data_IF_239778226668
#
_entry.id   IF_239778226668
#
_cell.length_a   1.000
_cell.length_b   1.000
_cell.length_c   1.000
_cell.angle_alpha   90.00
_cell.angle_beta   90.00
_cell.angle_gamma   90.00
#
_symmetry.space_group_name_H-M   'P 1'
#
loop_
_entity.id
_entity.type
_entity.pdbx_description
1 polymer ?
#
# COMPACT_ATOMS: atom_id res chain seq x y z
N UNK A 1 -18.63 -1.26 26.03
CA UNK A 1 -19.36 -1.92 27.53
C UNK A 1 -18.24 -2.86 28.72
N UNK A 2 -17.33 -3.26 27.65
CA UNK A 2 -16.84 -4.41 29.06
C UNK A 2 -16.89 -5.56 29.43
N UNK A 3 -15.98 -6.09 29.97
CA UNK A 3 -16.46 -7.63 31.02
C UNK A 3 -17.30 -7.19 32.08
N UNK A 4 -17.25 -8.34 32.75
CA UNK A 4 -18.47 -8.88 33.85
C UNK A 4 -17.06 -8.12 35.04
N UNK A 5 -17.74 -7.65 36.12
CA UNK A 5 -17.71 -7.39 37.37
C UNK A 5 -16.67 -8.03 38.30
N UNK A 6 -16.66 -9.34 37.57
CA UNK A 6 -15.11 -10.23 38.06
C UNK A 6 -14.12 -10.75 36.86
N UNK A 7 -14.87 -10.39 35.87
CA UNK A 7 -13.09 -10.43 34.80
C UNK A 7 -13.25 -9.57 33.51
N UNK A 8 -12.56 -8.40 33.32
CA UNK A 8 -12.33 -7.47 32.67
C UNK A 8 -13.21 -6.54 32.65
N UNK A 9 -13.62 -5.99 33.92
CA UNK A 9 -14.50 -5.10 34.18
C UNK A 9 -13.84 -3.83 33.39
N UNK A 10 -14.09 -2.70 32.52
CA UNK A 10 -13.76 -1.84 31.91
C UNK A 10 -12.59 -1.86 31.17
N UNK A 11 -12.37 -3.39 31.05
CA UNK A 11 -11.21 -3.59 29.49
C UNK A 11 -11.88 -4.38 28.47
N UNK A 12 -10.89 -4.26 27.33
CA UNK A 12 -12.19 -4.90 25.71
C UNK A 12 -12.34 -6.31 26.46
N UNK A 13 -12.85 -7.05 25.61
CA UNK A 13 -14.09 -8.38 26.12
C UNK A 13 -13.38 -8.85 24.38
N UNK A 14 -12.79 -8.33 23.35
CA UNK A 14 -12.94 -8.76 21.86
C UNK A 14 -11.51 -8.43 21.64
N UNK A 15 -10.32 -8.43 22.02
CA UNK A 15 -9.26 -8.34 21.50
C UNK A 15 -8.69 -8.92 21.46
N UNK A 16 -8.46 -9.17 20.21
CA UNK A 16 -7.69 -10.07 19.87
C UNK A 16 -6.31 -9.77 18.54
N UNK A 17 -5.31 -10.69 18.63
CA UNK A 17 -4.08 -10.11 17.28
C UNK A 17 -3.50 -10.78 16.73
N UNK A 18 -3.33 -10.61 15.62
CA UNK A 18 -2.62 -11.60 14.73
C UNK A 18 -1.72 -11.22 14.27
N UNK A 19 -0.34 -11.98 13.53
CA UNK A 19 0.69 -11.57 12.60
C UNK A 19 0.24 -11.83 11.37
N UNK A 20 0.79 -10.69 10.58
CA UNK A 20 0.86 -10.26 9.16
C UNK A 20 2.24 -11.22 8.64
N UNK A 21 1.69 -11.69 7.66
CA UNK A 21 3.11 -12.46 7.05
C UNK A 21 3.15 -11.68 5.60
N UNK A 22 4.28 -10.59 5.41
CA UNK A 22 4.88 -10.25 4.52
C UNK A 22 6.53 -10.45 4.38
N UNK A 23 6.71 -11.99 3.49
CA UNK A 23 7.75 -12.22 3.52
C UNK A 23 7.82 -13.06 1.55
N UNK A 24 8.99 -12.70 1.52
CA UNK A 24 9.50 -14.02 0.13
C UNK A 24 9.85 -15.29 0.57
N UNK A 25 8.81 -16.16 -0.60
CA UNK A 25 9.13 -17.80 -0.82
C UNK A 25 10.33 -18.06 -1.16
N UNK A 26 10.60 -18.90 -0.15
CA UNK A 26 11.98 -19.83 -1.04
C UNK A 26 12.27 -21.19 -0.42
N UNK A 27 13.27 -21.48 -0.53
CA UNK A 27 14.04 -23.05 0.43
C UNK A 27 13.70 -22.31 2.11
N UNK A 28 14.00 -21.06 2.28
CA UNK A 28 13.51 -20.54 3.89
C UNK A 28 12.43 -19.07 3.54
N UNK A 29 11.38 -18.73 4.22
CA UNK A 29 11.08 -17.42 3.88
C UNK A 29 12.01 -16.72 4.63
N UNK A 30 12.16 -15.53 3.99
CA UNK A 30 12.74 -14.35 4.35
C UNK A 30 11.77 -13.37 4.31
N UNK A 31 11.47 -12.97 5.90
CA UNK A 31 10.12 -12.34 6.46
C UNK A 31 10.75 -10.31 6.81
N UNK A 32 9.56 -9.59 6.78
CA UNK A 32 9.69 -8.41 6.15
C UNK A 32 9.07 -8.27 7.94
N UNK A 33 9.80 -7.95 9.09
CA UNK A 33 8.58 -8.26 10.54
C UNK A 33 7.94 -6.09 11.32
N UNK A 34 8.82 -5.91 10.71
CA UNK A 34 8.72 -4.23 11.13
C UNK A 34 8.32 -3.58 10.30
N UNK A 35 6.30 -3.08 10.57
CA UNK A 35 5.41 -2.75 9.99
C UNK A 35 5.62 -0.80 10.40
N UNK A 36 6.13 0.14 9.09
CA UNK A 36 6.42 1.03 9.21
C UNK A 36 5.32 1.73 9.02
N UNK A 37 4.15 1.67 7.93
CA UNK A 37 2.58 2.11 8.01
C UNK A 37 1.86 1.07 7.06
N UNK A 38 0.53 1.98 6.92
CA UNK A 38 -0.67 1.30 6.72
C UNK A 38 -1.66 2.12 6.15
N UNK A 39 -2.21 1.50 5.03
CA UNK A 39 -3.43 2.27 4.52
C UNK A 39 -4.32 2.20 5.09
N UNK A 40 -5.40 3.20 5.17
CA UNK A 40 -6.83 2.73 5.08
C UNK A 40 -7.42 1.86 4.28
N UNK A 41 -8.64 1.55 4.64
CA UNK A 41 -8.92 0.05 4.07
C UNK A 41 -9.61 0.90 2.27
N UNK A 42 -8.73 0.48 1.45
CA UNK A 42 -9.19 0.70 -0.07
C UNK A 42 -9.73 -0.21 -0.88
N UNK A 43 -10.65 -0.49 -1.89
CA UNK A 43 -11.06 -1.39 -2.79
C UNK A 43 -10.22 -1.40 -3.83
N UNK A 44 -9.60 -2.66 -3.98
CA UNK A 44 -8.81 -3.32 -4.98
C UNK A 44 -9.37 -4.52 -5.91
N UNK A 45 -9.78 -4.14 -7.17
CA UNK A 45 -10.63 -4.74 -7.57
C UNK A 45 -11.66 -5.53 -6.78
N UNK A 46 -12.27 -5.06 -6.44
CA UNK A 46 -13.62 -5.04 -5.65
C UNK A 46 -13.74 -5.62 -4.48
N UNK A 47 -11.87 -5.77 -4.01
CA UNK A 47 -11.65 -6.59 -2.60
C UNK A 47 -11.74 -5.52 -1.46
N UNK A 48 -11.88 -5.62 -0.63
CA UNK A 48 -11.34 -4.49 0.70
C UNK A 48 -9.95 -5.18 0.99
N UNK A 49 -9.28 -3.85 1.01
CA UNK A 49 -7.92 -4.60 0.82
C UNK A 49 -6.74 -3.54 1.59
N UNK A 50 -5.88 -3.97 2.78
CA UNK A 50 -5.09 -2.77 3.40
C UNK A 50 -3.54 -2.76 2.81
N UNK A 51 -2.80 -2.10 2.24
CA UNK A 51 -1.27 -1.84 2.38
C UNK A 51 -0.91 -1.80 2.90
N UNK A 52 0.60 -2.56 3.47
CA UNK A 52 1.46 -1.79 4.34
C UNK A 52 2.78 -1.87 3.99
N UNK A 53 3.45 -1.13 4.50
CA UNK A 53 5.34 -1.15 4.35
C UNK A 53 5.97 -1.92 5.05
N UNK A 54 6.89 -2.59 5.28
CA UNK A 54 7.22 -3.66 6.09
C UNK A 54 8.97 -3.04 5.71
N UNK A 55 9.64 -3.35 6.86
CA UNK A 55 10.85 -3.21 6.89
C UNK A 55 11.73 -4.44 7.83
N UNK A 56 12.71 -4.86 7.38
CA UNK A 56 13.88 -5.65 8.39
C UNK A 56 14.41 -4.66 9.50
N UNK A 57 14.61 -5.40 10.35
CA UNK A 57 15.16 -5.03 11.96
C UNK A 57 16.13 -4.25 11.50
N UNK A 58 16.46 -3.38 12.54
CA UNK A 58 17.12 -2.28 12.28
C UNK A 58 18.70 -2.57 12.45
N UNK A 59 18.93 -3.48 12.77
CA UNK A 59 20.22 -4.25 13.28
C UNK A 59 20.54 -5.76 12.19
N UNK A 60 19.90 -5.41 11.08
CA UNK A 60 19.59 -6.46 10.40
C UNK A 60 20.16 -5.79 8.61
N UNK A 61 20.29 -6.53 7.78
CA UNK A 61 20.56 -5.89 6.74
C UNK A 61 19.43 -5.09 5.80
N UNK A 62 19.49 -3.76 5.55
CA UNK A 62 18.61 -3.27 5.06
C UNK A 62 17.60 -3.95 3.67
N UNK A 63 16.11 -3.67 4.06
CA UNK A 63 15.13 -4.09 3.46
C UNK A 63 13.99 -3.40 3.69
N UNK A 64 13.06 -3.33 2.49
CA UNK A 64 11.94 -2.91 2.54
C UNK A 64 10.88 -3.52 1.63
N UNK A 65 9.76 -3.69 1.81
CA UNK A 65 8.47 -4.11 1.45
C UNK A 65 6.92 -3.83 1.36
N UNK A 66 6.33 -4.12 0.13
CA UNK A 66 5.13 -3.37 0.26
C UNK A 66 4.35 -4.99 0.04
N UNK A 67 3.17 -5.15 1.16
CA UNK A 67 2.24 -6.44 1.07
C UNK A 67 0.93 -5.71 1.28
N UNK A 68 0.17 -6.35 0.53
CA UNK A 68 -1.42 -6.26 0.38
C UNK A 68 -2.34 -7.18 1.34
N UNK A 69 -2.49 -7.28 2.15
CA UNK A 69 -3.64 -8.11 2.89
C UNK A 69 -4.95 -8.04 2.92
N UNK A 70 -6.32 -8.94 1.98
CA UNK A 70 -7.50 -8.46 1.76
C UNK A 70 -8.16 -8.61 3.53
N UNK A 71 -9.26 -8.21 3.42
CA UNK A 71 -9.77 -7.92 5.15
C UNK A 71 -10.57 -9.38 5.29
N UNK A 72 -10.93 -9.95 4.05
CA UNK A 72 -11.74 -11.55 4.58
C UNK A 72 -10.63 -12.42 5.24
N UNK A 73 -9.39 -12.51 4.54
CA UNK A 73 -8.38 -12.97 5.16
C UNK A 73 -8.14 -12.73 6.64
N UNK A 74 -7.94 -11.68 6.84
CA UNK A 74 -7.81 -11.14 8.11
C UNK A 74 -8.80 -11.61 9.07
N UNK A 75 -10.07 -11.40 8.87
CA UNK A 75 -11.08 -11.29 9.50
C UNK A 75 -11.24 -13.43 9.82
N UNK A 76 -10.73 -14.04 8.50
CA UNK A 76 -10.78 -15.53 8.50
C UNK A 76 -9.85 -16.30 9.81
N UNK A 77 -8.49 -15.15 9.62
CA UNK A 77 -7.18 -15.42 10.83
C UNK A 77 -8.41 -15.04 12.45
N UNK A 78 -8.88 -14.89 12.76
CA UNK A 78 -9.70 -13.99 14.01
C UNK A 78 -10.89 -15.23 14.23
N UNK A 79 -11.58 -16.19 13.44
CA UNK A 79 -12.03 -17.37 13.36
C UNK A 79 -11.34 -18.45 13.51
N UNK A 80 -10.21 -18.56 13.13
CA UNK A 80 -8.83 -19.52 13.62
C UNK A 80 -8.88 -19.80 14.82
N UNK A 81 -8.05 -20.80 15.32
CA UNK A 81 -7.00 -21.44 16.16
C UNK A 81 -6.48 -20.59 17.24
N UNK A 82 -6.85 -20.21 18.39
CA UNK A 82 -5.77 -19.33 19.48
C UNK A 82 -4.23 -19.80 19.35
N UNK A 83 -3.59 -19.64 19.97
CA UNK A 83 -2.58 -19.64 20.34
C UNK A 83 -1.68 -19.59 22.38
N UNK A 84 -1.43 -20.84 22.49
CA UNK A 84 -1.05 -21.15 23.94
C UNK A 84 0.12 -21.39 23.90
N UNK A 85 1.17 -20.93 25.68
CA UNK A 85 2.08 -22.10 25.97
C UNK A 85 1.85 -22.59 26.93
N UNK A 86 1.39 -23.61 27.23
CA UNK A 86 1.79 -24.53 28.11
C UNK A 86 2.45 -24.32 29.54
N UNK A 87 3.58 -24.29 29.19
CA UNK A 87 3.99 -24.21 30.47
C UNK A 87 5.27 -22.69 29.78
N UNK A 88 5.61 -22.32 30.69
CA UNK A 88 6.67 -21.46 30.32
C UNK A 88 7.84 -21.27 29.13
N UNK A 89 8.35 -22.79 29.46
CA UNK A 89 9.24 -22.60 28.92
C UNK A 89 8.97 -24.13 27.67
N UNK A 90 7.75 -24.09 27.76
CA UNK A 90 7.09 -24.65 25.88
C UNK A 90 6.92 -24.03 25.10
N UNK A 91 7.01 -24.67 23.99
CA UNK A 91 7.28 -24.02 22.41
C UNK A 91 5.51 -23.13 22.42
N UNK A 92 5.02 -22.32 21.72
CA UNK A 92 3.59 -22.43 21.21
C UNK A 92 3.15 -22.76 20.67
N UNK A 93 2.14 -23.33 21.00
CA UNK A 93 1.73 -23.95 20.16
C UNK A 93 -0.03 -24.13 19.77
N UNK A 94 -1.36 -24.42 18.92
CA UNK A 94 -2.18 -24.24 19.01
C UNK A 94 -3.61 -24.83 19.92
N UNK A 95 -4.53 -24.09 20.38
CA UNK A 95 -5.16 -24.62 21.27
C UNK A 95 -6.43 -25.19 20.41
N UNK A 96 -6.34 -26.77 21.18
CA UNK A 96 -7.57 -27.47 20.92
C UNK A 96 -8.52 -26.58 20.76
N UNK A 97 -9.55 -26.84 19.57
CA UNK A 97 -10.93 -26.39 19.49
C UNK A 97 -12.13 -26.50 20.59
N UNK A 98 -11.54 -28.00 21.24
CA UNK A 98 -12.56 -28.48 22.26
C UNK A 98 -12.28 -27.78 23.56
N UNK A 99 -11.70 -26.91 23.54
CA UNK A 99 -10.99 -26.12 25.44
C UNK A 99 -11.52 -24.50 24.95
N UNK A 100 -12.05 -24.31 23.53
CA UNK A 100 -12.29 -23.18 23.46
C UNK A 100 -13.80 -22.95 24.28
N UNK A 101 -14.05 -22.01 25.27
CA UNK A 101 -15.05 -21.59 25.65
C UNK A 101 -16.25 -21.52 24.53
N UNK A 102 -17.22 -21.33 24.96
CA UNK A 102 -18.95 -21.04 24.64
C UNK A 102 -19.57 -19.48 25.41
N UNK A 103 -20.20 -18.48 24.75
CA UNK A 103 -19.49 -18.11 23.30
C UNK A 103 -17.71 -17.77 23.04
N UNK A 104 -17.53 -17.86 21.67
CA UNK A 104 -16.52 -18.21 21.48
C UNK A 104 -16.00 -16.50 21.53
N UNK A 105 -14.74 -16.99 22.42
CA UNK A 105 -13.89 -15.59 22.11
C UNK A 105 -13.60 -14.70 21.45
N UNK A 106 -13.68 -13.14 21.57
CA UNK A 106 -13.62 -12.21 20.64
C UNK A 106 -14.93 -11.88 19.85
N UNK A 107 -16.12 -12.62 19.70
CA UNK A 107 -17.15 -12.87 19.14
C UNK A 107 -17.91 -11.50 19.26
N UNK A 108 -18.99 -10.56 18.64
CA UNK A 108 -19.36 -9.41 19.31
C UNK A 108 -21.06 -10.49 19.89
N UNK A 109 -21.33 -9.55 20.75
CA UNK A 109 -22.51 -9.62 21.51
C UNK A 109 -23.90 -9.41 20.79
N UNK A 110 -24.61 -10.25 20.62
CA UNK A 110 -26.07 -10.03 19.44
C UNK A 110 -25.81 -10.37 17.90
N UNK A 111 -24.63 -11.00 17.80
CA UNK A 111 -23.98 -11.73 16.56
C UNK A 111 -23.68 -13.19 16.77
N UNK A 112 -23.53 -13.79 15.53
CA UNK A 112 -22.96 -15.21 15.43
C UNK A 112 -23.20 -16.65 17.00
N UNK A 113 -21.91 -16.91 16.98
CA UNK A 113 -21.80 -17.42 18.15
C UNK A 113 -22.86 -16.80 19.52
N UNK A 114 -22.57 -15.22 19.85
CA UNK A 114 -22.80 -14.82 20.92
C UNK A 114 -24.32 -14.11 20.65
N UNK A 115 -25.18 -14.64 20.19
CA UNK A 115 -26.42 -13.69 19.52
C UNK A 115 -27.24 -13.97 20.96
N UNK A 116 -27.06 -14.57 21.75
CA UNK A 116 -27.92 -14.89 22.91
C UNK A 116 -27.92 -13.86 24.22
N UNK A 117 -26.98 -13.10 23.87
CA UNK A 117 -26.21 -12.12 24.84
C UNK A 117 -26.35 -10.98 24.70
N UNK A 118 -27.12 -9.98 24.97
CA UNK A 118 -27.14 -8.41 24.87
C UNK A 118 -26.34 -8.01 25.21
N UNK A 119 -25.17 -7.94 25.93
CA UNK A 119 -23.89 -6.96 25.51
C UNK A 119 -22.85 -7.97 26.17
N UNK A 120 -21.80 -7.28 26.38
CA UNK A 120 -20.15 -8.37 26.75
C UNK A 120 -20.29 -8.26 28.08
N UNK A 121 -21.00 -8.03 28.98
CA UNK A 121 -20.89 -7.34 30.15
C UNK A 121 -21.57 -9.03 30.48
N UNK A 122 -22.12 -9.52 29.70
CA UNK A 122 -23.12 -10.52 30.46
C UNK A 122 -22.50 -12.16 30.19
N UNK A 123 -21.28 -11.96 29.11
CA UNK A 123 -20.43 -12.78 28.90
C UNK A 123 -19.84 -14.18 29.90
N UNK A 124 -19.71 -14.99 30.11
CA UNK A 124 -19.34 -16.11 31.07
C UNK A 124 -17.87 -15.57 31.44
N UNK A 125 -17.60 -15.56 32.68
CA UNK A 125 -16.54 -15.43 33.39
C UNK A 125 -15.31 -16.34 32.47
N UNK A 126 -15.89 -17.73 32.06
CA UNK A 126 -14.96 -18.51 31.35
C UNK A 126 -14.44 -17.89 29.99
N UNK A 127 -15.24 -17.45 29.19
CA UNK A 127 -14.32 -16.92 27.91
C UNK A 127 -14.17 -15.61 27.96
N UNK A 128 -14.28 -14.62 29.23
CA UNK A 128 -13.56 -13.52 29.47
C UNK A 128 -12.17 -13.69 29.95
N UNK A 129 -12.05 -14.98 30.96
CA UNK A 129 -10.75 -15.35 31.17
C UNK A 129 -9.90 -15.88 30.25
N UNK A 130 -10.11 -16.59 29.01
CA UNK A 130 -9.76 -17.22 28.35
C UNK A 130 -9.56 -16.08 27.20
N UNK A 131 -10.30 -15.50 26.76
CA UNK A 131 -9.91 -14.10 26.08
C UNK A 131 -8.49 -13.36 26.83
N UNK A 132 -8.43 -13.18 27.69
CA UNK A 132 -7.21 -12.11 28.53
C UNK A 132 -6.16 -13.28 28.85
N UNK A 133 -6.14 -14.66 28.59
CA UNK A 133 -5.01 -14.94 28.56
C UNK A 133 -4.31 -16.13 27.06
N UNK A 134 -5.66 -15.62 26.10
CA UNK A 134 -5.53 -16.01 25.17
C UNK A 134 -5.36 -15.10 23.81
N UNK A 135 -4.69 -13.48 24.06
CA UNK A 135 -4.75 -12.58 22.83
C UNK A 135 -4.62 -12.94 21.39
N UNK A 136 -3.68 -13.93 21.31
CA UNK A 136 -2.75 -14.19 20.21
C UNK A 136 -3.43 -15.07 19.33
N UNK A 137 -4.37 -14.88 17.99
CA UNK A 137 -3.97 -16.20 16.72
C UNK A 137 -3.01 -17.40 16.67
N UNK A 138 -2.91 -18.58 16.11
CA UNK A 138 -2.13 -19.45 15.80
C UNK A 138 -1.39 -18.84 14.23
N UNK A 139 -2.46 -18.80 13.50
CA UNK A 139 -2.45 -18.83 12.23
C UNK A 139 -1.81 -16.73 11.90
N UNK A 140 -1.04 -17.09 10.92
CA UNK A 140 -0.49 -15.29 10.01
C UNK A 140 -1.43 -14.63 9.37
N UNK A 141 -1.64 -13.71 9.35
CA UNK A 141 -2.52 -13.22 7.66
C UNK A 141 -1.89 -13.57 6.85
N UNK A 142 -2.07 -13.98 5.81
CA UNK A 142 -1.28 -14.30 4.40
C UNK A 142 -1.70 -12.93 3.77
N UNK A 143 -0.28 -12.75 2.94
CA UNK A 143 -0.39 -10.96 2.09
C UNK A 143 -1.01 -11.78 0.71
N UNK A 144 -1.61 -10.94 0.06
CA UNK A 144 -2.11 -10.97 -1.26
C UNK A 144 -1.14 -11.67 -2.06
N UNK A 145 -1.35 -13.09 -2.96
CA UNK A 145 -0.67 -13.99 -3.75
C UNK A 145 0.72 -14.35 -2.77
N UNK A 146 0.86 -14.33 -1.64
CA UNK A 146 1.40 -14.77 -0.81
C UNK A 146 3.18 -14.36 -0.74
N UNK A 147 3.38 -13.07 -1.73
CA UNK A 147 5.03 -12.68 -1.97
C UNK A 147 4.37 -11.00 -1.78
N UNK A 148 5.37 -10.40 -1.25
CA UNK A 148 5.30 -9.17 -1.34
C UNK A 148 5.31 -8.29 -2.83
N UNK A 149 3.81 -7.62 -2.64
CA UNK A 149 4.21 -6.69 -4.56
C UNK A 149 5.35 -5.99 -4.91
N UNK A 150 6.04 -5.57 -3.69
CA UNK A 150 7.77 -4.93 -4.15
C UNK A 150 8.57 -5.17 -3.01
N UNK A 151 9.62 -5.34 -3.81
CA UNK A 151 11.33 -5.32 -2.83
C UNK A 151 12.20 -3.70 -2.94
N UNK A 152 12.54 -3.61 -1.70
CA UNK A 152 14.09 -2.98 -2.26
C UNK A 152 14.67 -3.36 -1.00
N UNK A 153 15.79 -3.77 -1.60
CA UNK A 153 16.83 -4.64 -0.41
C UNK A 153 18.60 -4.13 -0.86
N UNK A 154 18.35 -3.48 -2.18
CA UNK A 154 20.17 -3.18 -2.61
C UNK A 154 20.10 -1.63 -2.19
N UNK A 155 19.59 -0.88 -1.55
CA UNK A 155 19.80 0.29 -0.95
C UNK A 155 19.73 0.50 0.54
N UNK A 156 20.61 1.48 0.99
CA UNK A 156 20.81 1.76 2.71
C UNK A 156 19.58 2.71 2.91
N UNK A 157 18.73 3.36 2.57
CA UNK A 157 17.32 3.34 3.38
C UNK A 157 16.50 2.58 3.57
N UNK A 158 15.84 2.91 4.35
CA UNK A 158 13.92 2.34 4.49
C UNK A 158 12.91 2.96 4.09
N UNK A 159 11.86 2.48 3.38
CA UNK A 159 10.73 2.50 3.18
C UNK A 159 9.94 3.08 4.20
N UNK A 160 9.32 4.07 4.24
CA UNK A 160 8.32 4.64 5.83
C UNK A 160 7.10 4.73 5.66
N UNK A 161 6.55 5.26 4.57
CA UNK A 161 5.01 5.91 4.21
C UNK A 161 4.48 4.94 2.98
N UNK A 162 3.48 5.23 2.63
CA UNK A 162 2.49 4.76 1.63
C UNK A 162 0.99 5.38 1.31
N UNK A 163 0.76 5.90 0.15
CA UNK A 163 -0.09 6.49 -0.52
C UNK A 163 -0.87 5.68 -1.55
N UNK A 164 -2.15 5.38 -1.91
CA UNK A 164 -2.47 4.58 -2.89
C UNK A 164 -3.64 4.88 -3.46
N UNK A 165 -3.44 4.90 -5.08
CA UNK A 165 -4.45 5.79 -6.27
C UNK A 165 -4.73 3.96 -6.91
N UNK A 166 -5.82 3.60 -6.32
CA UNK A 166 -6.35 1.90 -6.42
C UNK A 166 -7.09 2.31 -7.83
N UNK A 167 -7.36 3.38 -8.38
CA UNK A 167 -8.68 3.98 -9.10
C UNK A 167 -7.64 4.83 -10.53
N UNK A 168 -6.39 4.42 -11.00
CA UNK A 168 -5.69 5.20 -11.87
C UNK A 168 -6.07 4.67 -13.42
N UNK A 169 -5.40 5.81 -13.87
CA UNK A 169 -5.33 5.67 -15.61
C UNK A 169 -7.13 5.85 -16.22
N UNK A 170 -7.08 5.65 -17.49
CA UNK A 170 -8.57 6.47 -17.70
C UNK A 170 -10.09 5.07 -18.06
N UNK A 171 -9.46 4.24 -17.83
CA UNK A 171 -10.62 3.38 -17.28
C UNK A 171 -10.34 2.33 -15.76
N UNK A 172 -9.42 3.72 -14.59
CA UNK A 172 -9.98 3.89 -13.22
C UNK A 172 -9.32 2.20 -13.28
N UNK A 173 -8.53 1.51 -13.37
CA UNK A 173 -8.67 -0.28 -13.17
C UNK A 173 -7.04 -0.44 -12.94
N UNK A 174 -6.07 0.12 -12.91
CA UNK A 174 -5.01 0.57 -12.29
C UNK A 174 -4.61 0.73 -10.85
N UNK A 175 -3.47 -0.04 -10.23
CA UNK A 175 -3.45 0.33 -8.70
C UNK A 175 -1.77 1.03 -9.36
N UNK A 176 -1.85 2.04 -8.56
CA UNK A 176 -0.36 2.99 -8.29
C UNK A 176 -0.41 3.19 -6.75
N UNK A 177 1.37 2.79 -6.47
CA UNK A 177 1.65 3.44 -5.46
C UNK A 177 2.71 4.17 -4.72
N UNK A 178 2.53 5.25 -4.07
CA UNK A 178 3.51 5.97 -3.85
C UNK A 178 4.25 5.39 -2.48
N UNK A 179 5.11 5.58 -2.52
CA UNK A 179 5.98 4.57 -1.01
C UNK A 179 7.24 6.07 -0.84
N UNK A 180 6.95 6.77 0.27
CA UNK A 180 8.23 7.18 1.10
C UNK A 180 9.41 6.71 1.35
N UNK A 181 9.93 7.07 1.87
CA UNK A 181 11.66 6.72 2.33
C UNK A 181 11.99 7.62 3.73
N UNK A 182 12.96 6.93 4.26
CA UNK A 182 13.84 7.48 5.21
C UNK A 182 14.91 8.72 4.75
N UNK A 183 15.31 8.53 3.32
CA UNK A 183 15.67 9.67 2.94
C UNK A 183 15.63 10.12 1.79
N UNK A 184 14.39 10.61 1.75
CA UNK A 184 13.60 11.87 0.76
C UNK A 184 13.45 11.41 -0.57
N UNK A 185 13.24 10.05 -0.82
CA UNK A 185 12.94 9.09 -2.12
C UNK A 185 11.71 9.02 -2.22
N UNK A 186 10.57 9.26 -2.90
CA UNK A 186 9.36 8.86 -3.04
C UNK A 186 9.50 7.58 -4.61
N UNK A 187 8.82 6.59 -4.13
CA UNK A 187 8.86 5.38 -5.59
C UNK A 187 7.84 5.63 -5.95
N UNK A 188 7.33 5.76 -6.93
CA UNK A 188 6.28 5.44 -7.86
C UNK A 188 5.80 3.64 -8.58
N UNK A 189 5.07 3.23 -8.27
CA UNK A 189 5.06 1.36 -8.45
C UNK A 189 3.63 1.27 -8.68
N UNK A 190 3.49 0.39 -10.06
CA UNK A 190 2.06 -0.09 -10.89
C UNK A 190 2.35 -1.62 -10.12
N UNK A 191 1.20 -1.73 -9.24
CA UNK A 191 1.22 -2.78 -8.67
C UNK A 191 0.25 -4.20 -9.37
N UNK A 192 0.91 -5.33 -8.88
CA UNK A 192 0.64 -6.96 -9.75
C UNK A 192 -0.80 -6.84 -9.05
N UNK A 193 -1.88 -6.57 -9.86
CA UNK A 193 -3.29 -7.01 -9.23
C UNK A 193 -3.93 -8.11 -9.69
N UNK A 194 -3.44 -9.21 -10.51
CA UNK A 194 -3.54 -10.29 -10.77
C UNK A 194 -2.62 -11.24 -10.84
N UNK A 195 -3.03 -12.26 -10.34
CA UNK A 195 -2.46 -13.77 -9.68
C UNK A 195 -1.62 -14.25 -11.02
N UNK A 196 -2.37 -14.60 -12.44
CA UNK A 196 -2.19 -14.63 -13.40
C UNK A 196 -1.52 -14.04 -14.06
N UNK A 197 -1.36 -12.71 -14.11
CA UNK A 197 -0.45 -11.79 -14.82
C UNK A 197 1.01 -11.70 -14.43
N UNK A 198 1.33 -12.25 -15.42
CA UNK A 198 3.07 -12.83 -15.65
C UNK A 198 4.20 -11.36 -15.31
N UNK A 199 3.58 -10.37 -15.28
CA UNK A 199 4.16 -8.85 -14.97
C UNK A 199 4.26 -9.04 -13.62
N UNK A 200 5.33 -8.37 -13.10
CA UNK A 200 5.18 -8.65 -11.70
C UNK A 200 5.39 -6.86 -11.34
N UNK A 201 4.97 -6.64 -10.28
CA UNK A 201 4.54 -5.00 -9.77
C UNK A 201 6.06 -3.90 -10.36
N UNK A 202 6.05 -3.45 -11.16
CA UNK A 202 6.49 -2.41 -11.80
C UNK A 202 7.49 -1.14 -11.39
N UNK A 203 8.11 -0.91 -10.87
CA UNK A 203 8.99 0.56 -10.55
C UNK A 203 8.66 1.31 -11.67
N UNK A 204 7.72 2.51 -11.36
CA UNK A 204 7.60 3.26 -12.92
C UNK A 204 8.61 4.82 -12.59
N UNK A 205 8.71 5.36 -11.40
CA UNK A 205 9.83 6.18 -11.09
C UNK A 205 10.46 5.58 -9.80
N UNK A 206 11.38 6.67 -9.75
CA UNK A 206 12.22 6.89 -7.92
C UNK A 206 12.34 8.14 -8.02
N UNK A 207 11.98 9.49 -7.57
CA UNK A 207 11.94 10.35 -7.26
C UNK A 207 12.70 10.86 -5.92
N UNK A 208 13.66 11.93 -6.12
CA UNK A 208 14.19 12.30 -4.91
C UNK A 208 13.24 13.77 -4.88
N UNK A 209 12.89 13.53 -3.62
CA UNK A 209 12.04 14.56 -3.65
C UNK A 209 12.51 15.85 -2.63
N UNK A 210 13.21 15.37 -1.67
CA UNK A 210 13.75 16.08 -0.94
C UNK A 210 14.43 17.55 -1.28
N UNK A 211 14.02 19.11 -1.70
CA UNK A 211 14.75 19.99 -1.66
C UNK A 211 15.27 21.14 -0.70
N UNK A 212 16.71 20.72 -0.71
CA UNK A 212 17.36 21.36 -0.02
C UNK A 212 17.64 22.87 0.07
N UNK A 213 17.54 23.31 -0.75
CA UNK A 213 17.22 25.09 -0.99
C UNK A 213 15.90 25.14 -0.47
N UNK A 214 15.01 24.66 -0.43
CA UNK A 214 13.92 25.38 0.53
C UNK A 214 12.84 24.09 1.78
N UNK A 215 14.02 23.08 2.17
CA UNK A 215 13.46 22.22 2.95
C UNK A 215 14.70 22.54 4.21
N UNK A 216 15.61 22.53 3.68
CA UNK A 216 16.75 23.08 4.73
C UNK A 216 16.47 24.30 5.78
N UNK A 217 15.77 24.40 6.85
CA UNK A 217 15.85 25.06 8.45
C UNK A 217 17.08 25.72 9.04
N UNK A 218 17.36 25.96 10.14
CA UNK A 218 18.22 26.55 10.79
C UNK A 218 19.06 24.85 11.40
N UNK A 219 18.30 24.12 11.14
CA UNK A 219 18.18 22.68 11.75
C UNK A 219 18.57 21.15 11.09
N UNK A 220 19.13 20.08 12.10
CA UNK A 220 19.72 19.08 11.21
C UNK A 220 18.44 18.69 9.82
N UNK A 221 19.30 17.76 9.40
CA UNK A 221 18.82 17.72 7.71
C UNK A 221 17.43 16.64 7.50
N UNK A 222 16.94 16.42 8.41
CA UNK A 222 15.94 15.25 7.99
C UNK A 222 14.95 14.89 6.82
N UNK A 223 15.53 14.14 5.84
CA UNK A 223 15.19 13.69 4.86
C UNK A 223 14.05 12.67 5.20
N UNK A 224 13.33 12.48 6.49
CA UNK A 224 12.41 11.38 6.58
C UNK A 224 10.82 12.00 5.30
N UNK A 225 10.81 11.21 4.93
CA UNK A 225 9.27 11.41 4.56
C UNK A 225 8.17 11.13 5.56
N UNK A 226 7.68 11.95 6.02
CA UNK A 226 6.93 11.78 7.37
C UNK A 226 5.21 11.22 6.62
N UNK A 227 5.05 11.82 5.63
CA UNK A 227 3.62 11.62 5.05
C UNK A 227 3.43 11.64 3.55
N UNK A 228 2.27 11.09 2.93
CA UNK A 228 2.01 11.48 1.98
C UNK A 228 0.91 11.11 1.71
N UNK A 229 -0.14 12.10 0.95
CA UNK A 229 -1.36 12.49 0.99
C UNK A 229 -1.67 13.00 -0.40
N UNK A 230 -2.70 11.86 -1.13
CA UNK A 230 -2.91 11.62 -2.62
C UNK A 230 -4.20 12.38 -3.04
N UNK A 231 -3.80 13.78 -3.72
CA UNK A 231 -5.33 14.76 -4.31
C UNK A 231 -5.36 14.12 -5.69
N UNK A 232 -6.25 13.29 -5.66
CA UNK A 232 -6.60 12.82 -6.94
C UNK A 232 -7.65 13.48 -7.56
N UNK A 233 -8.60 14.15 -7.36
CA UNK A 233 -8.86 15.45 -8.02
C UNK A 233 -7.83 16.73 -8.82
N UNK A 234 -7.16 17.00 -7.98
CA UNK A 234 -5.98 17.83 -8.42
C UNK A 234 -4.75 17.55 -9.16
N UNK A 235 -4.62 16.49 -9.12
CA UNK A 235 -3.54 15.19 -10.16
C UNK A 235 -2.20 15.56 -9.08
N UNK A 236 -2.31 15.79 -7.94
CA UNK A 236 -1.45 16.18 -6.88
C UNK A 236 -1.17 14.91 -5.97
N UNK A 237 0.14 14.58 -5.45
CA UNK A 237 0.90 13.99 -4.01
C UNK A 237 1.82 15.20 -3.13
N UNK A 238 0.95 15.35 -2.43
CA UNK A 238 2.08 16.11 -1.17
C UNK A 238 2.65 15.45 -0.70
N UNK A 239 3.86 15.68 -0.32
CA UNK A 239 4.94 14.83 0.38
C UNK A 239 5.31 15.82 1.55
N UNK A 240 5.40 14.99 2.87
CA UNK A 240 5.41 16.16 3.98
C UNK A 240 6.79 15.68 4.91
N UNK A 241 7.67 16.51 4.80
CA UNK A 241 9.38 16.55 5.89
C UNK A 241 8.45 16.87 7.09
N UNK A 242 9.78 17.06 8.00
CA UNK A 242 9.65 17.53 9.46
C UNK A 242 9.54 19.07 9.21
N UNK A 243 10.43 19.27 7.95
CA UNK A 243 10.61 21.14 8.10
C UNK A 243 9.56 22.18 6.67
N UNK A 244 9.02 20.96 5.79
CA UNK A 244 8.30 21.57 4.72
C UNK A 244 7.00 20.73 4.48
N UNK A 245 6.19 20.77 3.71
CA UNK A 245 5.73 20.83 2.32
C UNK A 245 5.83 20.88 0.91
N UNK A 246 5.95 19.55 0.04
CA UNK A 246 6.28 19.70 -1.56
C UNK A 246 4.41 19.29 -2.54
N UNK A 247 4.56 19.75 -2.70
CA UNK A 247 3.47 19.29 -3.73
C UNK A 247 3.67 18.92 -5.27
N UNK A 248 3.94 17.94 -5.49
CA UNK A 248 4.28 17.21 -7.32
C UNK A 248 3.22 16.91 -7.74
N UNK A 249 2.82 16.51 -9.17
CA UNK A 249 1.93 16.43 -9.83
C UNK A 249 2.20 14.48 -9.94
N UNK A 250 0.62 13.76 -9.54
CA UNK A 250 0.62 12.39 -9.91
C UNK A 250 2.08 11.81 -10.98
N UNK A 251 1.31 12.36 -12.27
CA UNK A 251 2.73 12.23 -13.58
C UNK A 251 2.99 13.30 -13.75
N UNK A 252 4.14 13.02 -15.00
CA UNK A 252 5.24 14.03 -15.26
C UNK A 252 5.38 13.49 -16.98
N UNK A 253 4.06 13.59 -17.63
CA UNK A 253 3.76 12.68 -18.97
C UNK A 253 4.76 13.68 -19.83
N UNK A 254 4.12 15.00 -19.56
CA UNK A 254 5.66 15.89 -19.97
C UNK A 254 7.07 15.83 -20.45
N UNK A 255 7.71 15.43 -19.58
CA UNK A 255 9.09 14.89 -19.90
C UNK A 255 9.47 14.23 -20.88
N UNK A 256 8.72 13.41 -21.35
CA UNK A 256 8.72 12.59 -22.50
C UNK A 256 8.40 13.53 -23.88
N UNK A 257 7.65 14.51 -23.97
CA UNK A 257 7.79 15.34 -24.87
C UNK A 257 7.05 14.43 -26.00
N UNK A 258 7.55 14.82 -27.08
CA UNK A 258 7.25 14.41 -28.14
C UNK A 258 8.03 13.32 -28.75
N UNK A 259 8.45 12.22 -28.04
CA UNK A 259 9.37 11.10 -28.72
C UNK A 259 8.22 10.33 -27.54
N UNK A 260 7.59 9.64 -28.88
CA UNK A 260 6.44 8.89 -28.78
C UNK A 260 6.74 7.19 -28.24
N UNK A 261 8.31 6.71 -28.10
CA UNK A 261 9.26 5.64 -27.60
C UNK A 261 8.90 5.72 -26.35
N UNK A 262 9.18 6.98 -25.70
CA UNK A 262 9.81 6.44 -24.14
C UNK A 262 8.58 7.09 -23.37
N UNK A 263 7.34 7.78 -24.15
CA UNK A 263 5.81 7.88 -23.51
C UNK A 263 5.61 6.92 -23.63
N UNK A 264 5.00 5.52 -24.29
CA UNK A 264 4.59 4.52 -24.61
C UNK A 264 5.78 3.61 -23.50
N UNK A 265 6.78 3.38 -23.51
CA UNK A 265 7.72 2.89 -22.70
C UNK A 265 7.69 2.93 -21.11
N UNK A 266 7.05 4.51 -21.01
CA UNK A 266 6.91 4.76 -19.56
C UNK A 266 6.09 4.14 -19.16
N UNK A 267 5.19 2.83 -19.33
CA UNK A 267 4.07 2.53 -18.83
C UNK A 267 3.13 3.28 -17.13
N UNK A 268 3.07 4.51 -17.46
CA UNK A 268 2.25 5.02 -16.62
C UNK A 268 1.34 5.50 -16.69
N UNK A 269 0.12 4.80 -15.94
CA UNK A 269 -0.99 4.41 -16.38
C UNK A 269 -1.80 5.93 -16.39
N UNK A 270 -1.18 7.06 -15.84
CA UNK A 270 -1.52 8.54 -16.16
C UNK A 270 -0.84 9.14 -17.49
N UNK A 271 0.14 8.75 -18.44
CA UNK A 271 0.44 8.83 -19.53
C UNK A 271 0.28 8.38 -20.60
N UNK A 272 -0.14 9.15 -21.92
CA UNK A 272 -0.38 8.98 -22.77
C UNK A 272 0.07 9.75 -24.01
N UNK A 273 0.26 8.89 -25.35
CA UNK A 273 0.62 9.59 -26.54
C UNK A 273 -0.88 9.97 -27.12
N UNK A 274 -0.74 11.47 -26.90
CA UNK A 274 -1.46 12.29 -27.80
C UNK A 274 -1.67 12.47 -29.30
N UNK A 275 -2.98 13.03 -29.90
CA UNK A 275 -3.09 12.85 -31.02
C UNK A 275 -2.24 14.30 -32.24
N UNK A 276 -1.78 15.11 -30.91
CA UNK A 276 -1.09 16.33 -31.62
C UNK A 276 0.01 15.47 -31.13
N UNK A 277 0.97 14.97 -31.19
CA UNK A 277 2.05 14.47 -31.78
C UNK A 277 3.22 14.72 -30.45
N UNK A 278 2.85 14.81 -29.06
CA UNK A 278 3.15 14.81 -27.19
C UNK A 278 2.78 13.69 -26.67
N UNK A 279 3.39 13.53 -25.74
CA UNK A 279 2.98 13.12 -24.11
C UNK A 279 2.38 13.55 -23.69
N UNK A 280 1.27 13.24 -22.96
CA UNK A 280 0.62 14.17 -22.11
C UNK A 280 -0.12 12.78 -21.69
N UNK A 281 -0.92 13.83 -20.21
CA UNK A 281 -1.92 13.14 -19.18
C UNK A 281 -2.90 12.46 -19.87
N UNK A 282 -3.60 11.46 -19.41
CA UNK A 282 -4.72 10.85 -20.25
C UNK A 282 -5.68 10.90 -18.72
N UNK A 283 -7.00 11.18 -18.67
CA UNK A 283 -7.84 11.25 -17.97
C UNK A 283 -9.50 10.08 -18.09
N UNK A 284 -9.85 10.10 -17.61
CA UNK A 284 -11.43 9.10 -17.88
C UNK A 284 -12.63 9.75 -18.50
N UNK A 285 -12.28 10.84 -18.39
CA UNK A 285 -13.07 11.62 -19.35
C UNK A 285 -12.69 11.93 -21.16
N UNK A 286 -11.79 11.76 -21.69
CA UNK A 286 -11.14 11.50 -23.05
C UNK A 286 -11.98 9.67 -23.53
N UNK A 287 -12.32 9.08 -22.65
CA UNK A 287 -12.86 7.88 -22.78
C UNK A 287 -14.54 8.39 -23.23
N UNK A 288 -15.13 9.53 -22.62
CA UNK A 288 -16.76 9.72 -23.03
C UNK A 288 -16.89 10.62 -24.51
N UNK A 289 -15.44 10.82 -24.22
CA UNK A 289 -15.84 11.96 -26.17
C UNK A 289 -15.49 10.71 -27.19
N UNK A 290 -15.60 9.42 -27.09
CA UNK A 290 -15.58 8.74 -28.16
C UNK A 290 -17.20 8.33 -28.33
N UNK A 291 -18.20 8.48 -27.51
CA UNK A 291 -19.81 7.89 -27.66
C UNK A 291 -20.65 9.45 -27.80
N UNK A 292 -20.14 10.65 -28.13
CA UNK A 292 -20.51 11.86 -28.20
C UNK A 292 -20.15 12.61 -29.12
N UNK A 293 -20.38 12.48 -30.28
CA UNK A 293 -20.25 14.04 -31.33
C UNK A 293 -19.35 13.18 -32.63
N UNK A 294 -20.05 13.40 -33.72
CA UNK A 294 -19.55 13.87 -35.34
C UNK A 294 -19.29 15.14 -35.20
N UNK A 295 -18.41 15.77 -35.67
CA UNK A 295 -17.48 16.70 -36.02
C UNK A 295 -16.95 17.91 -35.29
N UNK A 296 -16.20 17.06 -33.97
CA UNK A 296 -15.22 17.78 -33.48
C UNK A 296 -13.68 16.88 -33.72
N UNK A 297 -12.28 16.89 -33.51
CA UNK A 297 -11.37 16.42 -33.94
C UNK A 297 -10.51 15.89 -32.37
N UNK A 298 -11.44 15.53 -31.81
CA UNK A 298 -10.99 15.56 -30.05
C UNK A 298 -10.09 14.14 -29.61
N UNK A 299 -9.62 13.95 -29.40
CA UNK A 299 -8.66 13.34 -28.43
C UNK A 299 -8.53 11.90 -28.32
N UNK A 300 -7.78 11.39 -29.50
CA UNK A 300 -7.46 9.85 -29.59
C UNK A 300 -6.01 9.86 -28.54
N UNK A 301 -5.83 8.82 -27.83
CA UNK A 301 -4.36 8.63 -27.02
C UNK A 301 -4.30 7.00 -27.37
N UNK A 302 -2.73 6.65 -27.12
CA UNK A 302 -2.16 6.11 -27.13
C UNK A 302 -1.41 5.24 -25.98
N UNK A 303 -1.77 4.27 -25.68
CA UNK A 303 -0.69 3.90 -23.94
C UNK A 303 -0.87 1.97 -24.26
N UNK A 304 0.31 1.44 -23.80
CA UNK A 304 0.58 0.29 -23.42
C UNK A 304 1.00 0.00 -22.04
N UNK A 305 0.37 0.01 -21.02
CA UNK A 305 0.79 -0.19 -19.40
C UNK A 305 1.05 -1.31 -19.65
N UNK A 306 0.68 -2.52 -19.66
CA UNK A 306 0.88 -3.87 -19.70
C UNK A 306 1.95 -4.28 -20.32
N UNK A 307 2.51 -3.75 -21.26
CA UNK A 307 3.58 -4.33 -21.78
C UNK A 307 4.43 -3.35 -22.21
N UNK A 308 4.09 -2.02 -22.43
CA UNK A 308 5.16 -0.61 -22.94
C UNK A 308 5.82 -1.50 -24.41
N UNK A 309 5.43 -2.04 -25.42
CA UNK A 309 5.75 -2.42 -26.33
C UNK A 309 6.20 -1.01 -27.26
N UNK A 310 7.54 -0.99 -27.52
CA UNK A 310 7.72 0.27 -28.37
C UNK A 310 8.95 -0.63 -29.42
N UNK A 311 9.04 -1.86 -29.80
CA UNK A 311 9.63 -2.34 -30.95
C UNK A 311 9.38 -1.46 -32.43
N UNK A 312 8.14 -1.17 -32.72
CA UNK A 312 7.84 -0.76 -34.10
C UNK A 312 7.84 0.61 -34.44
N UNK A 313 8.36 1.65 -32.72
CA UNK A 313 8.76 3.16 -32.69
C UNK A 313 10.07 3.24 -33.35
N UNK A 314 10.24 4.68 -34.02
CA UNK A 314 11.22 5.40 -34.36
C UNK A 314 12.32 5.95 -32.60
N UNK A 315 13.53 5.82 -32.63
CA UNK A 315 14.41 6.36 -31.81
C UNK A 315 14.25 7.58 -31.62
N UNK A 316 14.60 8.47 -30.10
CA UNK A 316 14.59 9.59 -29.83
C UNK A 316 15.72 10.66 -30.20
N UNK A 317 16.20 10.49 -31.24
CA UNK A 317 17.90 11.29 -31.89
C UNK A 317 17.86 12.60 -31.46
N UNK A 318 18.41 13.67 -30.24
CA UNK A 318 18.51 14.83 -29.88
C UNK A 318 18.18 15.33 -28.79
N UNK A 319 17.15 14.44 -28.20
CA UNK A 319 16.55 14.83 -26.64
C UNK A 319 17.05 13.80 -25.77
N UNK A 320 17.89 14.37 -24.77
CA UNK A 320 18.34 14.76 -23.73
C UNK A 320 17.25 14.03 -22.81
N UNK A 321 17.27 12.67 -22.25
CA UNK A 321 15.97 12.90 -21.33
C UNK A 321 16.67 13.36 -19.76
N UNK A 322 16.06 14.45 -19.60
CA UNK A 322 16.40 15.39 -18.55
C UNK A 322 16.10 14.49 -17.27
N UNK A 323 16.86 13.27 -17.42
CA UNK A 323 16.88 12.47 -16.08
C UNK A 323 17.23 12.86 -14.73
N UNK A 324 16.95 14.11 -14.33
CA UNK A 324 17.78 14.73 -12.80
C UNK A 324 17.63 16.14 -13.14
N UNK A 325 16.55 16.92 -13.43
CA UNK A 325 16.02 17.63 -13.25
C UNK A 325 15.24 18.25 -12.07
N UNK A 326 15.49 18.96 -11.64
CA UNK A 326 15.07 19.48 -10.00
C UNK A 326 13.49 19.49 -10.30
N UNK A 327 12.49 19.33 -9.23
CA UNK A 327 11.05 19.74 -9.72
C UNK A 327 10.84 21.13 -9.53
N UNK A 328 10.63 21.16 -10.97
CA UNK A 328 10.64 22.60 -11.62
C UNK A 328 9.04 22.84 -11.38
N UNK A 329 8.02 22.14 -11.65
CA UNK A 329 6.62 22.79 -11.25
C UNK A 329 5.79 22.23 -9.54
N UNK A 330 7.15 21.86 -8.68
CA UNK A 330 6.85 21.46 -7.49
C UNK A 330 6.53 22.59 -6.77
N UNK A 331 4.72 23.11 -6.17
CA UNK A 331 4.95 23.87 -5.11
C UNK A 331 5.32 23.52 -3.81
N UNK A 332 5.70 24.75 -2.87
CA UNK A 332 6.39 24.48 -1.49
C UNK A 332 5.63 25.18 -0.22
N UNK A 333 5.89 24.73 0.66
CA UNK A 333 5.37 25.42 1.62
C UNK A 333 5.81 25.08 2.77
N UNK A 334 6.40 26.13 3.46
CA UNK A 334 7.19 26.04 4.83
C UNK A 334 6.12 26.22 5.73
N UNK A 335 6.37 25.21 6.78
CA UNK A 335 6.24 25.11 8.09
C UNK A 335 6.06 26.18 9.26
#
# INVERSE_FOLDING_TARGET
>A
MGGSQRVLEKHWTSFLKARLNCSVPGDSFFYFDVLQSITDIIEISGIPTVVGVFTTQLNSIPGSAVCAFNMEDIEKVFKGRFKEQKTPDSVWTAVPEDKVPRPRPGCCAKHGPAEAYKTSIDFPDETLSFIKSHPLMDSAVPSVIEEPWFTKTRVRYRLTTIAVDHSAGPYQNYTVIFVGSEAGMVLKILAKTKAFSLNDSILLEEIDAFNHAKCNGDGEEDKKVVSLQLDKEHHALFIAFSSCIIRIPLSRCERHGSCKKTCIASRDPYCGWLAHGSCGRVRASMLLSLFVSYNHSIGGYEQDVEYGNTAHLGDCDGKLLHLGRPLENAAWFGL
#
